data_IF_981641876208
#
_entry.id   IF_981641876208
#
_cell.length_a   1.000
_cell.length_b   1.000
_cell.length_c   1.000
_cell.angle_alpha   90.00
_cell.angle_beta   90.00
_cell.angle_gamma   90.00
#
_symmetry.space_group_name_H-M   'P 1'
#
loop_
_entity.id
_entity.type
_entity.pdbx_description
1 polymer ?
#
# COMPACT_ATOMS: atom_id res chain seq x y z
N UNK A 1 -18.56 34.80 0.31
CA UNK A 1 -19.34 34.64 -0.60
C UNK A 1 -17.79 34.58 -1.81
N UNK A 2 -16.74 33.99 -2.43
CA UNK A 2 -15.63 33.72 -2.62
C UNK A 2 -15.43 32.75 -3.47
N UNK A 3 -15.81 31.50 -3.37
CA UNK A 3 -15.53 30.10 -3.59
C UNK A 3 -16.54 29.37 -4.63
N UNK A 4 -17.85 30.17 -4.22
CA UNK A 4 -18.82 29.86 -5.52
C UNK A 4 -18.86 30.20 -7.15
N UNK A 5 -17.46 31.54 -6.94
CA UNK A 5 -17.65 31.89 -8.62
C UNK A 5 -16.00 30.80 -9.51
N UNK A 6 -15.36 30.65 -8.44
CA UNK A 6 -14.03 29.48 -9.39
C UNK A 6 -14.57 27.86 -10.13
N UNK A 7 -15.56 27.63 -9.29
CA UNK A 7 -16.14 26.72 -9.46
C UNK A 7 -16.73 26.51 -11.07
N UNK A 8 -16.87 27.41 -11.33
CA UNK A 8 -17.57 27.84 -13.04
C UNK A 8 -16.40 28.41 -14.05
N UNK A 9 -15.15 28.56 -13.83
CA UNK A 9 -14.23 28.86 -14.70
C UNK A 9 -13.47 27.82 -15.20
N UNK A 10 -13.50 27.22 -16.46
CA UNK A 10 -13.23 25.97 -17.32
C UNK A 10 -11.68 25.77 -17.06
N UNK A 11 -11.15 24.81 -16.82
CA UNK A 11 -10.16 24.18 -16.65
C UNK A 11 -9.23 25.22 -18.08
N UNK A 12 -7.60 24.97 -17.46
CA UNK A 12 -6.94 25.68 -19.04
C UNK A 12 -6.60 24.44 -19.75
N UNK A 13 -7.00 23.43 -19.47
CA UNK A 13 -7.13 22.15 -20.36
C UNK A 13 -8.44 21.56 -20.78
N UNK A 14 -9.42 22.67 -21.15
CA UNK A 14 -11.13 22.40 -21.93
C UNK A 14 -10.71 23.18 -23.20
N UNK A 15 -9.63 22.21 -24.07
CA UNK A 15 -9.51 22.02 -25.70
C UNK A 15 -10.02 20.51 -26.29
N UNK A 16 -10.86 20.92 -27.01
CA UNK A 16 -12.06 20.11 -27.43
C UNK A 16 -11.49 18.61 -28.01
N UNK A 17 -12.07 17.19 -27.91
CA UNK A 17 -11.95 16.22 -28.28
C UNK A 17 -11.01 15.17 -28.57
N UNK A 18 -10.91 13.98 -27.60
CA UNK A 18 -10.76 13.05 -27.93
C UNK A 18 -11.13 12.25 -26.17
N UNK A 19 -11.72 11.95 -26.02
CA UNK A 19 -13.35 11.66 -26.48
C UNK A 19 -14.66 11.60 -25.55
N UNK A 20 -15.96 12.08 -26.01
CA UNK A 20 -17.15 12.11 -25.09
C UNK A 20 -17.12 11.89 -23.67
N UNK A 21 -17.59 13.01 -23.08
CA UNK A 21 -18.21 12.83 -21.72
C UNK A 21 -18.77 11.26 -21.16
N UNK A 22 -17.98 10.50 -20.26
CA UNK A 22 -18.29 9.51 -19.88
C UNK A 22 -20.09 9.78 -19.01
N UNK A 23 -20.36 8.61 -18.98
CA UNK A 23 -21.86 8.55 -18.13
C UNK A 23 -21.39 8.64 -16.65
N UNK A 24 -20.33 9.13 -16.19
CA UNK A 24 -19.94 9.21 -14.41
C UNK A 24 -19.85 10.72 -14.49
N UNK A 25 -20.60 11.75 -15.45
CA UNK A 25 -20.76 12.94 -15.07
C UNK A 25 -22.06 13.04 -14.14
N UNK A 26 -22.64 12.40 -14.10
CA UNK A 26 -23.96 11.86 -12.39
C UNK A 26 -23.63 11.22 -11.59
N UNK A 27 -22.01 10.65 -11.39
CA UNK A 27 -21.88 10.06 -10.16
C UNK A 27 -20.63 11.22 -8.98
N UNK A 28 -21.51 11.74 -8.74
CA UNK A 28 -21.41 12.79 -7.39
C UNK A 28 -22.32 12.55 -6.26
N UNK A 29 -23.08 12.35 -6.70
CA UNK A 29 -24.37 12.18 -5.80
C UNK A 29 -24.20 11.00 -4.39
N UNK A 30 -23.21 10.10 -4.63
CA UNK A 30 -23.45 9.55 -3.18
C UNK A 30 -21.81 9.93 -2.71
N UNK A 31 -22.18 10.42 -1.07
CA UNK A 31 -20.93 10.34 -0.33
C UNK A 31 -20.73 9.11 0.18
N UNK A 32 -19.28 8.77 0.05
CA UNK A 32 -18.70 7.97 0.12
C UNK A 32 -17.70 7.97 1.14
N UNK A 33 -18.09 8.46 2.12
CA UNK A 33 -17.03 8.64 3.44
C UNK A 33 -18.14 8.53 4.76
N UNK A 34 -17.80 7.81 6.12
CA UNK A 34 -18.46 7.91 6.79
C UNK A 34 -18.18 8.81 7.66
N UNK A 35 -18.83 9.97 8.15
CA UNK A 35 -18.22 11.20 8.79
C UNK A 35 -18.50 10.13 10.82
N UNK A 36 -17.11 10.99 11.06
CA UNK A 36 -17.25 10.68 12.87
C UNK A 36 -18.46 9.87 13.93
N UNK A 37 -19.62 10.89 13.21
CA UNK A 37 -20.82 11.13 13.67
C UNK A 37 -21.43 9.72 13.57
N UNK A 38 -21.25 8.98 12.47
CA UNK A 38 -22.01 7.62 12.04
C UNK A 38 -21.13 6.10 12.79
N UNK A 39 -20.13 6.58 13.56
CA UNK A 39 -19.43 5.74 13.92
C UNK A 39 -19.92 4.94 15.28
N UNK A 40 -21.04 4.05 15.31
CA UNK A 40 -21.65 3.64 16.73
C UNK A 40 -22.74 3.30 16.54
N UNK A 41 -23.45 3.33 15.68
CA UNK A 41 -25.04 2.81 15.39
C UNK A 41 -24.66 1.10 15.13
N UNK A 42 -25.27 0.32 16.32
CA UNK A 42 -24.95 -1.08 16.20
C UNK A 42 -26.46 -1.33 15.17
N UNK A 43 -26.52 -2.13 14.53
CA UNK A 43 -27.36 -3.12 13.76
C UNK A 43 -27.07 -4.31 14.17
N UNK A 44 -28.30 -4.99 14.71
CA UNK A 44 -28.26 -6.27 14.98
C UNK A 44 -28.31 -7.22 13.99
N UNK A 45 -27.41 -8.13 13.51
CA UNK A 45 -28.31 -9.33 12.55
C UNK A 45 -27.29 -10.73 12.83
N UNK A 46 -27.75 -12.08 12.22
CA UNK A 46 -27.65 -13.05 13.62
C UNK A 46 -26.20 -14.51 12.84
N UNK A 47 -26.43 -14.89 14.19
CA UNK A 47 -25.41 -15.80 14.21
C UNK A 47 -25.35 -17.07 12.94
N UNK A 48 -23.99 -17.46 12.52
CA UNK A 48 -23.99 -18.56 11.73
C UNK A 48 -22.94 -18.98 10.81
N UNK A 49 -21.39 -18.87 11.56
CA UNK A 49 -20.98 -20.33 10.84
C UNK A 49 -19.46 -20.14 11.24
N UNK A 50 -18.87 -21.06 12.09
CA UNK A 50 -17.42 -20.86 12.79
C UNK A 50 -16.56 -21.48 11.20
N UNK A 51 -15.68 -20.67 12.11
CA UNK A 51 -13.95 -21.47 11.31
C UNK A 51 -13.02 -20.92 11.79
N UNK A 52 -12.79 -21.71 13.04
CA UNK A 52 -11.30 -21.38 13.60
C UNK A 52 -10.17 -21.93 13.16
N UNK A 53 -8.74 -21.61 13.29
CA UNK A 53 -8.27 -21.01 14.32
C UNK A 53 -7.23 -20.34 13.23
N UNK A 54 -7.32 -18.69 13.29
CA UNK A 54 -5.95 -17.74 13.54
C UNK A 54 -5.47 -17.76 15.15
N UNK A 55 -4.47 -18.17 15.61
CA UNK A 55 -3.84 -18.41 16.72
C UNK A 55 -4.40 -17.06 17.27
N UNK A 56 -4.44 -17.47 18.75
CA UNK A 56 -4.93 -16.59 19.91
C UNK A 56 -4.10 -15.22 20.31
N UNK A 57 -4.40 -14.75 19.06
CA UNK A 57 -4.47 -13.11 19.50
C UNK A 57 -5.77 -12.55 20.44
N UNK A 58 -5.43 -11.90 21.70
CA UNK A 58 -6.59 -11.67 22.44
C UNK A 58 -6.54 -10.06 22.10
N UNK A 59 -8.30 -9.81 22.16
CA UNK A 59 -8.66 -8.65 21.71
C UNK A 59 -8.22 -7.24 22.07
N UNK A 60 -7.55 -7.23 22.97
CA UNK A 60 -6.19 -6.45 23.39
C UNK A 60 -5.30 -6.09 22.54
N UNK A 61 -4.38 -7.39 22.08
CA UNK A 61 -3.67 -7.28 21.17
C UNK A 61 -3.56 -6.56 19.58
N UNK A 62 -4.98 -7.14 19.15
CA UNK A 62 -5.34 -6.86 17.80
C UNK A 62 -5.60 -4.81 18.11
N UNK A 63 -6.08 -4.12 19.33
CA UNK A 63 -6.09 -3.55 19.56
C UNK A 63 -4.60 -2.69 20.10
N UNK A 64 -3.71 -3.11 20.07
CA UNK A 64 -1.85 -2.96 20.31
C UNK A 64 -1.71 -2.69 19.15
N UNK A 65 -1.93 -3.71 18.30
CA UNK A 65 -1.27 -3.74 16.80
C UNK A 65 -1.43 -2.75 16.23
N UNK A 66 -3.39 -2.20 15.69
CA UNK A 66 -3.74 -1.20 14.87
C UNK A 66 -3.17 0.35 15.18
N UNK A 67 -2.58 0.59 16.62
CA UNK A 67 -1.59 1.99 17.07
C UNK A 67 -0.45 1.54 16.49
N UNK A 68 0.13 0.77 15.41
CA UNK A 68 1.26 0.56 14.76
C UNK A 68 0.99 1.41 13.20
N UNK A 69 -0.11 1.79 12.98
CA UNK A 69 -0.96 2.60 11.32
C UNK A 69 -0.06 3.86 12.29
N UNK A 70 0.69 4.08 10.65
CA UNK A 70 0.69 5.74 10.90
C UNK A 70 0.09 6.86 11.10
N UNK A 71 -1.71 6.31 10.54
CA UNK A 71 -2.25 7.45 10.69
C UNK A 71 -2.91 7.51 12.18
N UNK A 72 -2.85 6.46 13.06
CA UNK A 72 -2.87 6.39 14.47
C UNK A 72 -1.65 6.84 15.40
N UNK A 73 -0.64 6.50 14.96
CA UNK A 73 0.58 7.21 15.15
C UNK A 73 0.33 8.56 15.35
N UNK A 74 0.14 9.27 14.17
CA UNK A 74 0.18 10.52 13.78
C UNK A 74 -1.51 11.33 14.33
N UNK A 75 -2.27 10.72 15.07
CA UNK A 75 -3.33 11.35 15.91
C UNK A 75 -2.80 11.55 17.22
N UNK A 76 -2.26 10.29 17.94
CA UNK A 76 -1.70 10.00 19.31
C UNK A 76 -1.05 11.54 19.11
N UNK A 77 0.27 11.42 18.44
CA UNK A 77 0.95 12.44 18.74
C UNK A 77 0.87 13.56 18.91
N UNK A 78 -0.26 13.73 18.25
CA UNK A 78 -1.16 15.40 17.96
C UNK A 78 -1.88 15.35 19.42
N UNK A 79 -2.79 14.66 19.79
CA UNK A 79 -3.37 14.20 21.16
C UNK A 79 -2.38 14.57 22.46
N UNK A 80 -1.55 14.04 22.03
CA UNK A 80 -0.63 14.30 22.91
C UNK A 80 -0.08 15.74 23.02
N UNK A 81 -0.21 16.62 22.22
CA UNK A 81 0.11 18.32 21.92
C UNK A 81 1.68 17.77 21.51
N UNK A 82 1.94 17.20 20.63
CA UNK A 82 3.13 16.69 20.28
C UNK A 82 3.36 17.44 18.76
N UNK A 83 4.66 18.08 18.91
CA UNK A 83 4.88 19.42 17.59
C UNK A 83 6.30 18.86 16.54
N UNK A 84 6.29 19.06 15.25
CA UNK A 84 7.64 19.63 14.77
C UNK A 84 7.76 17.42 14.44
N UNK A 85 8.69 17.57 13.00
CA UNK A 85 8.69 16.39 12.58
C UNK A 85 9.31 15.55 12.94
N UNK A 86 10.90 15.60 13.34
CA UNK A 86 11.64 15.16 13.99
C UNK A 86 11.27 14.42 15.33
N UNK A 87 10.79 15.27 16.53
CA UNK A 87 9.76 14.55 17.65
C UNK A 87 8.74 13.88 17.28
N UNK A 88 7.73 13.68 15.97
CA UNK A 88 7.30 12.78 15.79
C UNK A 88 7.66 11.08 15.14
N UNK A 89 8.67 11.59 14.70
CA UNK A 89 9.48 10.36 14.00
C UNK A 89 10.54 9.63 15.16
N UNK A 90 11.08 10.77 16.82
CA UNK A 90 11.27 9.96 17.62
C UNK A 90 10.20 9.19 18.30
N UNK A 91 8.85 9.88 18.10
CA UNK A 91 7.85 9.44 19.07
C UNK A 91 7.24 7.63 18.59
N UNK A 92 7.34 7.87 17.18
CA UNK A 92 7.25 6.52 16.37
C UNK A 92 8.00 5.51 16.35
N UNK A 93 9.71 6.13 16.45
CA UNK A 93 10.79 4.67 16.73
C UNK A 93 10.63 4.40 18.34
N UNK A 94 9.79 5.29 19.38
CA UNK A 94 10.26 4.82 20.53
C UNK A 94 8.95 3.79 21.02
N UNK A 95 7.66 3.52 19.78
CA UNK A 95 7.00 2.97 20.00
C UNK A 95 6.50 1.86 18.57
N UNK A 96 7.17 2.01 17.80
CA UNK A 96 7.49 0.80 16.98
C UNK A 96 8.47 0.19 17.45
N UNK A 97 9.00 -0.56 18.41
CA UNK A 97 9.69 -1.35 18.89
C UNK A 97 10.23 -2.42 17.61
N UNK A 98 11.50 -2.94 17.47
CA UNK A 98 11.47 -4.10 16.85
C UNK A 98 10.65 -5.17 17.21
N UNK A 99 10.41 -5.70 18.37
CA UNK A 99 9.73 -6.85 18.72
C UNK A 99 7.85 -6.39 18.06
N UNK A 100 7.65 -5.25 18.48
CA UNK A 100 6.06 -5.06 18.09
C UNK A 100 6.03 -4.93 16.52
N UNK A 101 7.07 -4.21 16.30
CA UNK A 101 7.41 -4.45 14.19
C UNK A 101 7.66 -6.23 14.26
N UNK A 102 8.02 -6.72 14.41
CA UNK A 102 7.96 -8.18 14.35
C UNK A 102 6.75 -9.04 14.54
N UNK A 103 5.98 -8.41 15.37
CA UNK A 103 4.66 -9.21 15.75
C UNK A 103 3.69 -8.97 14.83
N UNK A 104 3.48 -7.50 14.11
CA UNK A 104 2.86 -7.29 12.72
C UNK A 104 3.32 -7.78 11.75
N UNK A 105 5.06 -8.38 11.73
CA UNK A 105 5.55 -8.68 10.48
C UNK A 105 4.98 -10.34 10.45
N UNK A 106 4.57 -10.64 11.77
CA UNK A 106 3.79 -12.41 11.82
C UNK A 106 2.33 -12.09 11.67
N UNK A 107 1.51 -11.28 12.41
CA UNK A 107 0.50 -10.90 12.21
C UNK A 107 -0.06 -10.99 10.64
N UNK A 108 0.76 -10.31 9.85
CA UNK A 108 0.25 -9.89 8.93
C UNK A 108 1.06 -10.82 7.69
N UNK A 109 1.27 -11.95 8.19
CA UNK A 109 1.62 -12.79 6.90
C UNK A 109 0.65 -13.40 5.66
N UNK A 110 0.06 -13.40 5.74
CA UNK A 110 -1.26 -13.36 4.72
C UNK A 110 -1.62 -12.33 4.04
N UNK A 111 -0.82 -11.34 4.33
CA UNK A 111 -0.42 -10.19 3.07
C UNK A 111 -2.39 -9.66 2.87
N UNK A 112 -2.89 -9.51 1.69
CA UNK A 112 -4.01 -9.22 0.89
C UNK A 112 -5.28 -9.99 1.86
N UNK A 113 -5.11 -10.91 2.38
CA UNK A 113 -6.26 -11.51 3.32
C UNK A 113 -6.18 -11.45 4.11
N UNK A 114 -5.38 -10.13 5.04
CA UNK A 114 -5.12 -9.64 6.04
C UNK A 114 -5.70 -7.97 6.23
N UNK A 115 -6.50 -7.84 7.21
CA UNK A 115 -7.47 -6.90 7.49
C UNK A 115 -6.57 -6.07 8.04
N UNK A 116 -5.80 -6.34 8.87
CA UNK A 116 -4.52 -5.61 9.67
C UNK A 116 -3.48 -5.36 8.93
N UNK A 117 -2.76 -5.92 7.93
CA UNK A 117 -2.27 -5.20 6.64
C UNK A 117 -2.45 -4.56 5.96
N UNK A 118 -3.87 -4.42 5.64
CA UNK A 118 -4.27 -3.22 4.42
C UNK A 118 -4.32 -2.09 5.66
N UNK A 119 -4.95 -2.06 6.64
CA UNK A 119 -4.84 -1.10 8.19
C UNK A 119 -3.64 0.00 7.81
N UNK A 120 -2.18 -0.95 8.67
CA UNK A 120 -1.39 -0.34 8.63
C UNK A 120 -0.28 -0.08 7.35
N UNK A 121 -0.92 -0.12 6.35
CA UNK A 121 -0.25 -0.04 5.10
C UNK A 121 -1.11 1.41 4.53
N UNK A 122 -2.31 1.88 5.26
CA UNK A 122 -3.00 3.06 5.38
C UNK A 122 -1.81 4.24 5.76
N UNK A 123 -1.97 5.38 4.76
CA UNK A 123 -1.06 6.50 4.89
C UNK A 123 0.55 6.07 5.03
N UNK A 124 0.63 4.79 4.67
CA UNK A 124 2.47 4.56 4.58
C UNK A 124 2.45 4.39 2.62
N UNK A 125 4.25 4.73 2.59
CA UNK A 125 4.37 4.46 1.37
C UNK A 125 4.72 3.14 1.13
N UNK A 126 4.36 2.25 0.38
CA UNK A 126 4.75 1.36 0.33
C UNK A 126 5.86 0.90 -1.00
N UNK A 127 6.56 -0.29 -0.64
CA UNK A 127 7.63 -0.46 -1.99
C UNK A 127 7.12 -0.44 -2.98
N UNK A 128 6.01 -0.38 -3.60
CA UNK A 128 5.47 -0.70 -4.95
C UNK A 128 5.32 1.11 -4.95
N UNK A 129 5.09 1.52 -4.18
CA UNK A 129 4.68 3.45 -4.48
C UNK A 129 5.80 4.24 -4.19
N UNK A 130 6.79 3.74 -3.41
CA UNK A 130 8.05 4.29 -3.12
C UNK A 130 8.93 5.07 -4.53
N UNK A 131 8.75 4.38 -5.54
CA UNK A 131 9.46 5.33 -6.82
C UNK A 131 8.55 6.31 -7.30
N UNK A 132 7.06 6.11 -7.04
CA UNK A 132 6.49 7.11 -7.84
C UNK A 132 6.30 8.22 -6.40
N UNK A 133 6.96 8.02 -4.91
CA UNK A 133 6.74 8.90 -4.23
C UNK A 133 8.27 10.03 -4.40
N UNK A 134 9.38 9.30 -4.67
CA UNK A 134 10.15 9.87 -4.48
C UNK A 134 10.04 10.95 -5.64
N UNK A 135 9.35 10.84 -6.51
CA UNK A 135 9.79 11.59 -8.08
C UNK A 135 8.33 12.60 -8.16
N UNK A 136 7.21 12.41 -7.19
CA UNK A 136 6.25 12.93 -7.00
C UNK A 136 6.62 14.65 -7.04
N UNK A 137 5.86 15.78 -7.30
CA UNK A 137 6.05 17.25 -7.12
C UNK A 137 4.99 18.01 -6.79
N UNK A 138 4.00 16.81 -6.65
CA UNK A 138 2.42 17.45 -6.36
C UNK A 138 2.49 17.03 -5.18
N UNK A 139 1.58 18.01 -4.26
CA UNK A 139 0.98 18.25 -2.42
C UNK A 139 0.05 17.46 -2.70
N UNK A 140 -0.89 17.33 -3.44
CA UNK A 140 -2.16 16.46 -3.77
C UNK A 140 -2.24 15.76 -5.03
N UNK A 141 -3.67 14.83 -5.19
CA UNK A 141 -3.70 14.20 -6.67
C UNK A 141 -3.46 12.51 -6.28
N UNK A 142 -3.56 11.69 -7.41
CA UNK A 142 -3.85 10.41 -7.15
C UNK A 142 -2.97 9.74 -6.06
N UNK A 143 -1.82 9.56 -6.67
CA UNK A 143 -0.58 8.86 -5.78
C UNK A 143 -0.74 8.91 -4.22
N UNK A 144 -1.14 10.24 -3.81
CA UNK A 144 -1.97 10.78 -2.36
C UNK A 144 -3.20 10.49 -1.98
N UNK A 145 -3.89 10.12 -2.79
CA UNK A 145 -5.14 8.86 -2.99
C UNK A 145 -4.75 7.80 -2.76
N UNK A 146 -3.84 7.04 -3.30
CA UNK A 146 -3.36 6.05 -3.34
C UNK A 146 -2.62 5.67 -2.14
N UNK A 147 -2.25 6.59 -1.60
CA UNK A 147 -1.44 6.06 0.06
C UNK A 147 -2.80 6.40 1.14
N UNK A 148 -3.26 7.04 1.03
CA UNK A 148 -4.79 6.77 1.96
C UNK A 148 -5.33 6.22 1.33
N UNK A 149 -5.63 4.89 0.91
CA UNK A 149 -6.62 3.93 0.47
C UNK A 149 -7.32 3.76 -0.71
N UNK A 150 -7.18 4.94 -1.39
CA UNK A 150 -7.77 5.09 -2.36
C UNK A 150 -7.97 3.46 -3.41
N UNK A 151 -9.00 2.57 -3.53
CA UNK A 151 -8.88 1.60 -4.62
C UNK A 151 -8.55 1.52 -6.04
N UNK A 152 -7.57 0.54 -6.51
CA UNK A 152 -7.59 0.66 -8.13
C UNK A 152 -9.25 -0.23 -8.35
N UNK A 153 -9.58 0.21 -9.39
CA UNK A 153 -9.94 -1.03 -10.32
C UNK A 153 -9.27 -2.20 -10.41
N UNK A 154 -9.88 -3.36 -10.09
CA UNK A 154 -9.31 -4.41 -10.69
C UNK A 154 -9.47 -4.61 -11.89
N UNK A 155 -7.74 -4.85 -12.76
CA UNK A 155 -7.62 -4.94 -13.74
C UNK A 155 -7.41 -6.77 -14.05
N UNK A 156 -7.63 -7.27 -15.27
CA UNK A 156 -7.47 -8.70 -15.92
C UNK A 156 -5.68 -8.55 -15.25
N UNK A 157 -4.88 -7.44 -15.51
CA UNK A 157 -3.73 -7.84 -15.58
C UNK A 157 -3.58 -8.38 -13.71
N UNK A 158 -3.73 -7.52 -12.80
CA UNK A 158 -4.07 -7.55 -11.41
C UNK A 158 -4.70 -8.96 -11.24
N UNK A 159 -5.40 -9.72 -11.57
CA UNK A 159 -5.75 -10.90 -11.15
C UNK A 159 -5.14 -11.77 -12.26
N UNK A 160 -4.73 -11.96 -12.98
CA UNK A 160 -3.58 -12.75 -13.73
C UNK A 160 -2.42 -12.72 -12.77
N UNK A 161 -1.60 -11.35 -11.84
CA UNK A 161 -0.75 -11.68 -10.91
C UNK A 161 -1.07 -12.02 -9.75
N UNK A 162 -2.30 -12.09 -9.32
CA UNK A 162 -3.07 -13.12 -8.05
C UNK A 162 -3.14 -14.44 -8.05
N UNK A 163 -3.86 -14.82 -9.39
CA UNK A 163 -3.49 -16.03 -9.84
C UNK A 163 -2.61 -16.60 -10.04
N UNK A 164 -1.09 -16.48 -10.44
CA UNK A 164 -0.17 -16.67 -11.02
C UNK A 164 1.27 -16.69 -10.08
N UNK A 165 0.90 -15.83 -8.96
CA UNK A 165 1.74 -15.49 -8.23
C UNK A 165 2.74 -16.86 -7.27
N UNK A 166 1.77 -17.42 -6.78
CA UNK A 166 2.00 -19.13 -6.45
C UNK A 166 2.58 -20.06 -6.96
N UNK A 167 2.30 -20.23 -8.30
CA UNK A 167 2.70 -20.90 -9.22
C UNK A 167 3.87 -20.89 -9.65
N UNK A 168 4.11 -19.17 -10.16
CA UNK A 168 5.44 -18.39 -10.20
C UNK A 168 6.76 -19.05 -9.26
N UNK A 169 6.11 -18.85 -8.15
CA UNK A 169 6.98 -19.46 -6.81
C UNK A 169 7.25 -20.86 -6.61
N UNK A 170 6.63 -21.57 -6.99
CA UNK A 170 6.41 -22.85 -6.88
C UNK A 170 7.18 -23.47 -8.04
N UNK A 171 7.31 -22.57 -9.13
CA UNK A 171 8.39 -23.01 -10.58
C UNK A 171 9.83 -22.75 -9.96
N UNK A 172 9.72 -21.60 -8.93
CA UNK A 172 11.32 -20.63 -9.09
C UNK A 172 12.32 -21.70 -8.05
N UNK A 173 11.58 -22.60 -7.10
CA UNK A 173 11.46 -23.08 -5.59
C UNK A 173 12.23 -25.23 -6.35
N UNK A 174 11.53 -25.38 -7.23
CA UNK A 174 11.83 -26.34 -7.96
C UNK A 174 13.19 -26.40 -9.08
N UNK A 175 13.27 -25.28 -9.52
CA UNK A 175 14.42 -24.53 -10.38
C UNK A 175 15.73 -24.54 -9.43
N UNK A 176 15.48 -23.62 -8.26
CA UNK A 176 16.29 -23.06 -7.49
C UNK A 176 16.87 -24.36 -6.18
N UNK A 177 16.09 -25.03 -6.60
CA UNK A 177 16.55 -26.19 -5.16
C UNK A 177 16.39 -25.64 -3.84
N UNK A 178 15.51 -24.18 -3.80
CA UNK A 178 15.27 -23.49 -2.40
C UNK A 178 14.37 -23.51 -2.07
N UNK A 179 14.10 -23.22 -1.00
CA UNK A 179 12.76 -22.69 -0.12
C UNK A 179 12.47 -21.52 0.39
N UNK A 180 11.19 -20.91 -0.23
CA UNK A 180 10.92 -19.50 0.52
C UNK A 180 9.44 -19.46 1.08
N UNK A 181 9.83 -18.67 1.67
CA UNK A 181 8.38 -17.97 2.82
C UNK A 181 8.13 -17.09 2.35
N UNK A 182 6.38 -16.84 2.37
CA UNK A 182 5.74 -16.03 2.09
C UNK A 182 6.10 -14.87 3.80
N UNK A 183 6.05 -13.67 3.66
CA UNK A 183 6.38 -12.67 4.70
C UNK A 183 5.32 -11.25 4.73
N UNK A 184 4.89 -11.49 6.10
CA UNK A 184 3.76 -10.45 6.26
C UNK A 184 4.54 -8.77 5.74
N UNK A 185 4.08 -8.06 6.41
CA UNK A 185 4.69 -6.08 6.83
C UNK A 185 5.80 -5.78 7.18
N UNK A 186 6.78 -5.76 6.48
CA UNK A 186 8.13 -5.38 7.03
C UNK A 186 7.77 -4.01 7.84
N UNK A 187 7.90 -3.68 8.43
CA UNK A 187 8.22 -2.17 9.35
C UNK A 187 8.87 -1.81 10.04
N UNK A 188 9.73 -0.29 10.06
CA UNK A 188 10.84 0.49 11.01
C UNK A 188 9.93 0.94 11.79
N UNK A 189 10.24 1.27 12.85
CA UNK A 189 10.31 2.19 13.89
C UNK A 189 11.16 3.57 13.41
N UNK A 190 12.54 3.43 13.10
CA UNK A 190 13.74 4.68 12.37
C UNK A 190 12.53 5.62 10.89
N UNK A 191 12.05 4.79 10.13
CA UNK A 191 11.53 5.36 9.03
C UNK A 191 9.74 4.76 8.74
N UNK A 192 9.09 5.42 9.90
CA UNK A 192 7.92 4.54 9.98
C UNK A 192 6.98 5.29 8.93
N UNK A 193 7.05 5.64 8.16
CA UNK A 193 6.54 6.07 6.86
C UNK A 193 6.28 4.62 5.79
N UNK A 194 7.81 4.34 5.79
CA UNK A 194 7.67 2.94 4.84
C UNK A 194 7.25 1.65 5.31
N UNK A 195 6.65 0.81 4.18
CA UNK A 195 6.85 -0.51 4.38
C UNK A 195 6.83 -1.34 3.02
N UNK A 196 7.09 -2.49 4.13
CA UNK A 196 7.33 -3.46 2.25
C UNK A 196 6.92 -4.34 2.69
N UNK A 197 6.39 -5.85 1.83
CA UNK A 197 5.86 -6.91 1.66
C UNK A 197 6.11 -7.58 0.60
N UNK A 198 7.36 -8.18 0.38
CA UNK A 198 7.63 -9.29 -0.50
C UNK A 198 6.99 -10.38 -1.07
N UNK A 199 6.72 -10.74 -2.06
CA UNK A 199 5.92 -11.97 -2.47
C UNK A 199 6.84 -13.25 -1.64
N UNK A 200 7.83 -12.75 -1.63
CA UNK A 200 8.62 -14.41 -0.87
C UNK A 200 10.24 -14.25 -0.56
N UNK A 201 10.99 -14.67 0.57
CA UNK A 201 11.95 -14.60 0.80
C UNK A 201 12.92 -15.76 1.53
N UNK A 202 13.86 -16.01 1.00
CA UNK A 202 14.47 -16.71 1.79
C UNK A 202 16.24 -16.13 2.92
N UNK A 203 17.15 -17.38 3.10
CA UNK A 203 18.26 -16.33 3.86
C UNK A 203 18.83 -15.51 2.67
N UNK A 204 18.83 -16.17 1.12
CA UNK A 204 19.48 -15.46 0.48
C UNK A 204 19.37 -14.67 -0.68
N UNK A 205 17.93 -14.15 -0.51
CA UNK A 205 17.08 -13.72 -1.67
C UNK A 205 16.14 -12.93 -1.49
N UNK A 206 15.49 -11.62 -1.65
CA UNK A 206 13.83 -11.22 -1.51
C UNK A 206 13.74 -11.46 -3.00
N UNK A 207 12.23 -12.32 -3.09
CA UNK A 207 12.05 -12.22 -3.99
C UNK A 207 10.59 -11.54 -4.33
N UNK A 208 10.58 -11.15 -5.52
CA UNK A 208 9.33 -9.82 -6.56
C UNK A 208 9.27 -10.54 -7.69
N UNK A 209 7.26 -11.13 -8.00
CA UNK A 209 7.25 -11.83 -8.92
C UNK A 209 6.70 -10.69 -9.59
N UNK A 210 6.42 -10.96 -11.13
CA UNK A 210 5.90 -10.25 -11.89
C UNK A 210 5.49 -11.25 -12.86
N UNK A 211 3.94 -10.94 -13.23
CA UNK A 211 3.32 -12.00 -14.29
C UNK A 211 2.94 -10.45 -15.49
N UNK A 212 3.92 -10.42 -16.30
CA UNK A 212 3.05 -9.76 -17.52
C UNK A 212 2.07 -10.39 -18.45
N UNK A 213 1.49 -9.86 -18.82
CA UNK A 213 0.29 -10.38 -20.23
C UNK A 213 0.99 -9.79 -21.73
N UNK A 214 1.94 -9.32 -21.76
CA UNK A 214 2.26 -9.13 -23.02
C UNK A 214 3.66 -8.96 -23.28
N UNK A 215 4.05 -9.28 -24.70
CA UNK A 215 5.79 -8.88 -24.81
C UNK A 215 6.33 -8.07 -24.88
N UNK A 216 5.88 -6.84 -25.00
CA UNK A 216 5.57 -5.30 -25.03
C UNK A 216 6.11 -5.64 -23.05
N UNK A 217 5.23 -6.00 -21.90
CA UNK A 217 6.09 -5.68 -20.80
C UNK A 217 6.80 -6.42 -20.54
N UNK A 218 7.41 -8.18 -21.03
CA UNK A 218 8.12 -8.89 -20.46
C UNK A 218 9.66 -7.90 -21.23
N UNK A 219 9.55 -7.13 -22.37
CA UNK A 219 10.56 -7.08 -22.59
C UNK A 219 11.14 -5.87 -21.97
N UNK A 220 10.44 -5.13 -20.38
CA UNK A 220 10.21 -3.92 -19.93
C UNK A 220 11.31 -4.50 -18.50
N UNK A 221 11.22 -5.79 -18.47
CA UNK A 221 11.98 -6.64 -17.47
C UNK A 221 13.38 -6.99 -17.63
N UNK A 222 12.85 -7.65 -19.31
CA UNK A 222 14.15 -9.04 -19.81
C UNK A 222 14.25 -8.72 -21.45
N UNK A 223 15.50 -8.56 -21.61
CA UNK A 223 16.18 -8.31 -22.95
C UNK A 223 15.68 -9.54 -23.59
N UNK A 224 15.95 -9.44 -24.94
CA UNK A 224 15.74 -10.51 -25.98
C UNK A 224 16.93 -11.52 -25.73
N UNK A 225 18.39 -11.06 -25.29
CA UNK A 225 19.10 -11.83 -25.00
C UNK A 225 19.26 -12.59 -23.77
N UNK A 226 17.79 -12.40 -22.79
CA UNK A 226 17.47 -13.11 -21.45
C UNK A 226 18.26 -12.61 -20.34
N UNK A 227 18.68 -11.26 -20.49
CA UNK A 227 19.42 -10.49 -19.56
C UNK A 227 18.04 -9.55 -18.57
N UNK A 228 18.49 -8.91 -17.14
CA UNK A 228 17.46 -8.21 -16.71
C UNK A 228 17.86 -7.17 -17.21
N UNK A 229 16.43 -5.77 -16.98
CA UNK A 229 16.87 -4.86 -17.56
C UNK A 229 17.01 -3.81 -16.25
N UNK A 230 18.36 -3.23 -16.58
CA UNK A 230 18.35 -1.92 -15.41
C UNK A 230 17.50 -0.96 -15.20
N UNK A 231 16.55 -0.79 -14.58
CA UNK A 231 15.39 -0.12 -14.55
C UNK A 231 15.75 0.92 -12.98
N UNK A 232 16.98 1.87 -13.23
CA UNK A 232 17.90 1.79 -12.04
C UNK A 232 19.02 2.93 -12.04
N UNK A 233 19.81 2.91 -13.28
CA UNK A 233 21.66 3.21 -12.73
C UNK A 233 21.45 4.42 -14.01
N UNK A 234 20.75 5.03 -14.72
CA UNK A 234 21.14 5.96 -15.15
C UNK A 234 20.51 7.20 -15.05
N UNK A 235 20.23 7.46 -13.21
CA UNK A 235 19.84 8.64 -12.95
C UNK A 235 20.41 9.27 -11.63
N UNK A 236 21.62 8.40 -11.37
CA UNK A 236 22.56 8.53 -10.25
C UNK A 236 23.81 9.09 -10.73
N UNK A 237 24.50 8.90 -12.08
CA UNK A 237 25.63 9.05 -12.74
C UNK A 237 25.39 11.18 -13.09
N UNK A 238 24.39 11.80 -12.89
CA UNK A 238 23.89 12.96 -12.97
C UNK A 238 23.74 14.07 -12.05
N UNK A 239 24.11 13.88 -10.70
CA UNK A 239 23.70 14.32 -9.43
C UNK A 239 25.57 14.88 -8.77
N UNK A 240 26.58 14.82 -9.71
CA UNK A 240 27.84 15.54 -9.15
C UNK A 240 28.54 16.25 -10.34
N UNK A 241 27.59 17.04 -10.84
CA UNK A 241 28.09 18.45 -11.35
C UNK A 241 27.43 19.83 -10.26
#
# INVERSE_FOLDING_TARGET
MWLHRRGEEPSPTDVESYWRKSKLAGVGISLKYITVKNFGAAEDTPAGSSVAPASTLDRRDTNNLNNMGVHTLAVNFIVGEGQGVDNFFTFCEERMTPEMCNICFIATKEQSSSVLWHELRYARITASKVYEAARCKTLSGSLVEFIFGAKLKETAAINRGKLLEDEVLSVLQKQLNMKFSKVGLMLSGKYPVFGASPNAVNEEFVVEVKCPSSEKTVNAYVTKDNKIVNKGTDSLTNASK
#
